data_IF_543525043324
#
_entry.id   IF_543525043324
#
_cell.length_a   1.000
_cell.length_b   1.000
_cell.length_c   1.000
_cell.angle_alpha   90.00
_cell.angle_beta   90.00
_cell.angle_gamma   90.00
#
_symmetry.space_group_name_H-M   'P 1'
#
loop_
_entity.id
_entity.type
_entity.pdbx_description
1 polymer ?
#
# COMPACT_ATOMS: atom_id res chain seq x y z
N UNK A 1 -25.11 -22.70 -18.36
CA UNK A 1 -24.99 -22.86 -17.16
C UNK A 1 -26.17 -24.05 -16.15
N UNK A 2 -26.90 -25.16 -16.55
CA UNK A 2 -27.49 -25.85 -16.08
C UNK A 2 -27.66 -26.04 -14.53
N UNK A 3 -28.49 -25.24 -14.03
CA UNK A 3 -28.86 -25.38 -12.71
C UNK A 3 -29.95 -25.99 -11.99
N UNK A 4 -29.98 -27.14 -11.55
CA UNK A 4 -30.40 -28.29 -10.90
C UNK A 4 -31.18 -27.53 -9.44
N UNK A 5 -32.45 -27.97 -8.96
CA UNK A 5 -32.82 -27.54 -7.39
C UNK A 5 -33.46 -28.49 -6.96
N UNK A 6 -32.79 -28.72 -5.79
CA UNK A 6 -33.22 -29.98 -4.54
C UNK A 6 -33.44 -29.63 -3.06
N UNK A 7 -34.68 -30.12 -3.07
CA UNK A 7 -34.76 -29.56 -1.43
C UNK A 7 -34.56 -30.71 -0.45
N UNK A 8 -33.53 -30.23 0.76
CA UNK A 8 -33.81 -31.05 1.49
C UNK A 8 -33.70 -30.30 3.09
N UNK A 9 -34.88 -31.51 3.98
CA UNK A 9 -34.73 -30.42 5.00
C UNK A 9 -35.67 -29.23 5.22
N UNK A 10 -36.68 -28.58 4.42
CA UNK A 10 -37.12 -27.53 4.10
C UNK A 10 -36.80 -26.62 3.33
N UNK A 11 -35.39 -26.85 3.43
CA UNK A 11 -34.14 -25.85 2.20
C UNK A 11 -33.89 -25.95 0.96
N UNK A 12 -33.80 -25.21 0.00
CA UNK A 12 -33.57 -25.37 -1.33
C UNK A 12 -32.41 -25.43 -1.74
N UNK A 13 -31.57 -26.50 -2.37
CA UNK A 13 -30.03 -26.11 -2.62
C UNK A 13 -30.66 -26.52 -4.31
N UNK A 14 -29.12 -25.45 -4.82
CA UNK A 14 -28.55 -25.16 -6.26
C UNK A 14 -27.67 -26.68 -6.35
N UNK A 15 -27.74 -27.32 -7.23
CA UNK A 15 -26.64 -28.29 -7.99
C UNK A 15 -26.37 -27.76 -9.21
N UNK A 16 -24.88 -27.74 -9.32
CA UNK A 16 -24.14 -27.57 -10.40
C UNK A 16 -23.35 -28.45 -10.93
N UNK A 17 -22.71 -28.68 -11.92
CA UNK A 17 -21.24 -29.50 -12.03
C UNK A 17 -20.06 -28.43 -11.64
N UNK A 18 -19.42 -29.33 -11.51
CA UNK A 18 -18.33 -28.64 -10.63
C UNK A 18 -17.57 -27.73 -11.27
N UNK A 19 -17.20 -27.57 -12.17
CA UNK A 19 -16.44 -26.70 -13.39
C UNK A 19 -17.11 -25.68 -13.50
N UNK A 20 -18.84 -25.95 -13.32
CA UNK A 20 -19.71 -24.52 -13.72
C UNK A 20 -19.25 -23.62 -12.06
N UNK A 21 -19.24 -24.36 -11.28
CA UNK A 21 -19.45 -23.76 -9.33
C UNK A 21 -17.64 -23.47 -9.74
N UNK A 22 -17.30 -23.69 -9.94
CA UNK A 22 -15.38 -23.51 -10.34
C UNK A 22 -15.49 -22.17 -11.01
N UNK A 23 -15.82 -21.56 -11.78
CA UNK A 23 -16.32 -21.25 -12.85
C UNK A 23 -17.27 -19.79 -12.37
N UNK A 24 -17.99 -19.56 -11.27
CA UNK A 24 -18.92 -19.12 -10.68
C UNK A 24 -18.38 -17.84 -9.22
N UNK A 25 -16.97 -18.95 -8.86
CA UNK A 25 -15.87 -18.91 -7.70
C UNK A 25 -15.06 -17.48 -8.35
N UNK A 26 -14.19 -17.89 -9.23
CA UNK A 26 -13.64 -17.68 -9.95
C UNK A 26 -13.79 -16.07 -10.75
N UNK A 27 -15.43 -16.05 -10.87
CA UNK A 27 -15.96 -14.58 -11.76
C UNK A 27 -15.81 -14.29 -10.31
N UNK A 28 -16.43 -14.54 -9.54
CA UNK A 28 -16.61 -13.92 -8.04
C UNK A 28 -15.85 -13.52 -7.16
N UNK A 29 -14.30 -13.85 -7.08
CA UNK A 29 -13.02 -13.31 -7.13
C UNK A 29 -12.61 -12.15 -7.83
N UNK A 30 -12.74 -12.42 -9.03
CA UNK A 30 -12.45 -11.45 -10.21
C UNK A 30 -13.10 -10.34 -9.87
N UNK A 31 -14.51 -10.40 -9.51
CA UNK A 31 -15.18 -9.11 -9.49
C UNK A 31 -15.02 -8.39 -8.24
N UNK A 32 -14.30 -9.23 -7.29
CA UNK A 32 -13.68 -8.34 -6.00
C UNK A 32 -12.09 -7.56 -6.58
N UNK A 33 -11.52 -8.28 -7.32
CA UNK A 33 -10.26 -7.24 -8.04
C UNK A 33 -10.63 -6.41 -9.13
N UNK A 34 -11.68 -6.18 -9.31
CA UNK A 34 -12.23 -5.79 -10.20
C UNK A 34 -12.65 -3.74 -9.68
N UNK A 35 -13.17 -4.42 -8.49
CA UNK A 35 -13.64 -3.19 -7.10
C UNK A 35 -12.50 -2.54 -6.57
N UNK A 36 -11.27 -3.52 -6.23
CA UNK A 36 -9.95 -2.89 -5.78
C UNK A 36 -9.52 -1.99 -6.54
N UNK A 37 -9.59 -2.21 -8.18
CA UNK A 37 -8.51 -1.47 -8.72
C UNK A 37 -9.66 -0.32 -8.83
N UNK A 38 -10.59 -0.37 -8.93
CA UNK A 38 -11.71 1.31 -8.80
C UNK A 38 -11.42 1.69 -8.31
N UNK A 39 -11.42 1.43 -6.99
CA UNK A 39 -11.26 2.05 -5.73
C UNK A 39 -10.06 2.66 -5.81
N UNK A 40 -8.43 2.32 -5.96
CA UNK A 40 -7.32 2.55 -6.08
C UNK A 40 -7.07 3.80 -7.12
N UNK A 41 -7.72 3.73 -8.13
CA UNK A 41 -8.02 4.06 -9.32
C UNK A 41 -8.36 5.55 -9.22
N UNK A 42 -9.49 5.12 -8.33
CA UNK A 42 -10.16 6.76 -8.06
C UNK A 42 -9.59 7.22 -7.02
N UNK A 43 -8.69 6.73 -5.75
CA UNK A 43 -8.25 7.32 -4.84
C UNK A 43 -6.73 8.41 -5.61
N UNK A 44 -6.18 7.81 -7.00
CA UNK A 44 -4.99 7.99 -7.72
C UNK A 44 -5.56 9.52 -8.52
N UNK A 45 -6.78 9.32 -8.94
CA UNK A 45 -7.66 10.34 -9.93
C UNK A 45 -8.31 11.63 -8.67
N UNK A 46 -8.12 11.29 -7.21
CA UNK A 46 -8.54 12.25 -6.72
C UNK A 46 -7.25 13.54 -5.63
N UNK A 47 -6.06 12.66 -6.11
CA UNK A 47 -4.92 12.79 -5.41
C UNK A 47 -4.96 11.86 -4.29
N UNK A 48 -5.10 11.11 -3.52
CA UNK A 48 -5.42 10.64 -2.33
C UNK A 48 -4.28 9.50 -2.16
N UNK A 49 -3.82 9.18 -3.67
CA UNK A 49 -2.88 8.13 -3.50
C UNK A 49 -1.84 8.39 -4.63
N UNK A 50 -0.77 7.80 -4.94
CA UNK A 50 -0.11 7.95 -6.42
C UNK A 50 0.28 6.67 -6.91
N UNK A 51 0.95 6.66 -8.48
CA UNK A 51 2.24 6.11 -8.73
C UNK A 51 3.26 6.14 -8.40
N UNK A 52 4.17 5.33 -7.75
CA UNK A 52 5.50 5.08 -7.03
C UNK A 52 6.01 4.45 -8.47
N UNK A 53 7.39 5.48 -8.53
CA UNK A 53 8.41 5.04 -9.64
C UNK A 53 8.86 3.80 -9.06
N UNK A 54 9.67 2.90 -10.12
CA UNK A 54 10.23 1.47 -10.38
C UNK A 54 11.64 1.65 -9.14
N UNK A 55 12.13 3.17 -9.20
CA UNK A 55 13.21 3.36 -9.08
C UNK A 55 13.32 3.80 -7.73
N UNK A 56 12.03 4.29 -6.44
CA UNK A 56 11.61 4.25 -5.72
C UNK A 56 12.01 2.67 -5.30
N UNK A 57 11.70 1.69 -6.05
CA UNK A 57 11.66 -0.01 -5.47
C UNK A 57 13.03 -0.11 -5.18
N UNK A 58 13.69 -0.21 -6.41
CA UNK A 58 15.14 -0.47 -6.73
C UNK A 58 16.20 -0.08 -5.48
N UNK A 59 15.75 1.62 -5.53
CA UNK A 59 16.96 1.97 -4.35
C UNK A 59 16.72 1.12 -2.84
N UNK A 60 15.75 0.94 -2.58
CA UNK A 60 15.04 0.58 -1.13
C UNK A 60 15.36 -0.98 -1.11
N UNK A 61 15.39 -1.82 -2.13
CA UNK A 61 16.39 -3.28 -2.28
C UNK A 61 17.82 -3.06 -2.82
N UNK A 62 17.97 -1.98 -2.95
CA UNK A 62 19.15 -1.64 -2.70
C UNK A 62 20.28 -1.46 -1.61
N UNK A 63 19.22 -1.41 -0.19
CA UNK A 63 19.23 -1.30 0.91
C UNK A 63 19.36 0.70 1.42
N UNK A 64 19.18 1.45 0.39
CA UNK A 64 19.14 2.83 0.94
C UNK A 64 18.29 2.90 1.80
N UNK A 65 18.42 4.20 2.89
CA UNK A 65 17.44 4.68 3.76
C UNK A 65 16.17 4.79 3.09
N UNK A 66 15.47 4.04 3.47
CA UNK A 66 13.83 4.86 2.90
C UNK A 66 13.68 6.21 3.27
N UNK A 67 13.45 6.07 4.12
CA UNK A 67 14.17 8.31 4.35
C UNK A 67 13.92 8.88 3.98
N UNK A 68 15.36 8.62 3.07
CA UNK A 68 16.41 9.43 2.34
C UNK A 68 15.56 9.42 1.11
N UNK A 69 15.54 7.74 0.23
CA UNK A 69 14.60 7.49 -0.48
C UNK A 69 13.49 8.71 -0.69
N UNK A 70 12.28 8.77 -0.14
CA UNK A 70 11.01 9.10 0.20
C UNK A 70 11.98 11.23 -0.13
N UNK A 71 12.33 11.47 0.61
CA UNK A 71 12.83 12.88 1.10
C UNK A 71 13.20 13.29 -0.39
N UNK A 72 14.24 12.45 -1.05
CA UNK A 72 14.93 13.04 -2.48
C UNK A 72 13.52 12.93 -3.37
N UNK A 73 12.58 11.80 -3.18
CA UNK A 73 11.54 12.01 -4.47
C UNK A 73 10.65 13.23 -3.86
N UNK A 74 10.73 13.31 -3.19
CA UNK A 74 9.54 14.65 -2.25
C UNK A 74 10.25 15.98 -2.88
N UNK A 75 11.70 15.85 -3.22
CA UNK A 75 12.61 17.27 -3.30
C UNK A 75 12.80 18.44 -2.05
N UNK A 76 12.74 17.14 -0.97
CA UNK A 76 12.92 18.03 0.50
C UNK A 76 14.54 17.80 0.60
N UNK A 77 14.72 19.40 1.14
CA UNK A 77 15.99 19.24 2.03
C UNK A 77 15.77 18.80 3.36
N UNK A 78 17.15 18.35 4.08
CA UNK A 78 17.03 17.65 5.45
C UNK A 78 16.51 18.85 6.41
N UNK A 79 16.73 20.65 5.85
CA UNK A 79 15.82 21.27 6.59
C UNK A 79 14.57 21.38 6.55
N UNK A 80 13.79 21.33 5.33
CA UNK A 80 12.53 21.37 4.87
C UNK A 80 11.64 20.31 5.71
N UNK A 81 12.48 19.12 5.54
CA UNK A 81 11.68 18.06 6.15
C UNK A 81 11.79 17.74 8.02
N UNK A 82 12.73 18.35 8.57
CA UNK A 82 13.38 19.00 9.75
C UNK A 82 11.74 19.74 10.46
N UNK A 83 11.33 20.74 9.48
CA UNK A 83 10.69 22.06 9.42
C UNK A 83 8.88 21.05 9.82
N UNK A 84 8.95 20.01 8.69
CA UNK A 84 7.59 19.58 8.27
C UNK A 84 7.24 18.27 9.40
N UNK A 85 8.30 17.63 9.89
CA UNK A 85 8.50 16.73 10.70
C UNK A 85 7.87 17.03 12.59
N UNK A 86 8.58 18.05 12.15
CA UNK A 86 9.33 18.75 13.81
C UNK A 86 10.29 17.11 14.30
N UNK A 87 11.04 16.87 13.52
CA UNK A 87 12.19 15.80 14.09
C UNK A 87 13.15 17.10 13.87
N UNK A 88 14.94 16.96 14.95
CA UNK A 88 16.09 17.54 14.40
C UNK A 88 16.60 16.97 13.00
N UNK A 89 16.79 17.61 12.55
CA UNK A 89 17.96 17.96 11.65
C UNK A 89 19.15 17.02 11.73
N UNK A 90 19.69 16.99 12.69
CA UNK A 90 20.40 15.79 13.41
C UNK A 90 20.15 14.49 13.45
N UNK A 91 18.95 13.87 14.02
CA UNK A 91 18.84 12.90 13.82
C UNK A 91 18.19 12.40 12.52
N UNK A 92 17.45 13.40 11.61
CA UNK A 92 17.43 12.95 9.86
C UNK A 92 18.32 12.22 9.92
N UNK A 93 19.60 13.14 9.51
CA UNK A 93 20.50 12.70 9.00
C UNK A 93 21.08 11.43 9.55
N UNK A 94 21.00 11.07 10.72
CA UNK A 94 21.45 9.88 11.44
C UNK A 94 20.66 8.28 11.21
N UNK A 95 19.34 8.85 10.96
CA UNK A 95 18.71 7.63 10.50
C UNK A 95 19.01 7.63 8.81
N UNK A 96 18.89 8.88 8.11
CA UNK A 96 19.63 7.98 6.77
C UNK A 96 20.72 7.54 6.66
N UNK A 97 21.43 7.96 7.61
CA UNK A 97 23.43 7.16 7.71
C UNK A 97 23.35 6.01 7.98
N UNK A 98 21.62 5.25 8.70
CA UNK A 98 21.61 4.43 9.16
C UNK A 98 22.34 3.94 10.19
N UNK A 99 22.87 4.83 11.23
CA UNK A 99 23.64 4.62 12.58
C UNK A 99 22.23 4.90 13.78
N UNK A 100 20.79 5.19 13.46
CA UNK A 100 20.21 5.11 14.14
C UNK A 100 18.38 4.63 13.87
N UNK A 101 17.50 3.22 13.73
CA UNK A 101 17.07 3.07 13.01
C UNK A 101 15.69 4.00 14.23
N UNK A 102 15.11 5.06 13.67
CA UNK A 102 14.82 6.09 14.41
C UNK A 102 13.54 5.71 15.04
N UNK A 103 13.13 5.90 16.46
CA UNK A 103 12.24 5.47 17.24
C UNK A 103 10.88 5.65 16.33
N UNK A 104 9.45 4.73 16.26
CA UNK A 104 8.52 4.69 15.72
C UNK A 104 8.18 5.78 16.06
N UNK A 105 7.78 6.79 17.02
CA UNK A 105 6.94 7.79 16.84
C UNK A 105 7.95 8.99 16.01
N UNK A 106 9.49 8.82 16.03
CA UNK A 106 9.82 9.93 15.00
C UNK A 106 9.81 9.36 13.31
N UNK A 107 9.41 7.83 13.67
CA UNK A 107 8.58 7.39 11.99
C UNK A 107 7.61 8.13 11.18
N UNK A 108 7.11 7.72 12.48
CA UNK A 108 5.45 8.23 11.95
C UNK A 108 5.37 9.73 11.90
N UNK A 109 6.28 10.61 12.42
CA UNK A 109 6.27 12.57 12.15
C UNK A 109 6.85 12.22 10.74
N UNK A 110 7.88 11.73 10.04
CA UNK A 110 8.35 11.68 9.28
C UNK A 110 7.38 11.36 8.12
N UNK A 111 6.79 10.08 8.67
CA UNK A 111 5.84 9.64 7.32
C UNK A 111 4.79 10.49 6.69
N UNK A 112 4.24 11.31 8.06
CA UNK A 112 2.93 12.40 7.57
C UNK A 112 3.58 13.42 6.62
N UNK A 113 4.85 13.97 7.51
CA UNK A 113 5.79 15.09 6.76
C UNK A 113 6.14 14.78 5.00
N UNK A 114 6.39 13.67 5.40
CA UNK A 114 6.83 13.00 3.58
C UNK A 114 5.31 12.37 3.03
N UNK A 115 4.55 12.25 3.01
CA UNK A 115 2.93 11.95 2.85
C UNK A 115 3.20 10.42 2.21
N UNK A 116 3.98 9.77 2.76
CA UNK A 116 3.90 8.44 2.53
C UNK A 116 3.23 7.33 3.78
N UNK A 117 2.61 5.89 3.97
CA UNK A 117 2.43 5.24 5.16
C UNK A 117 3.82 5.07 5.90
N UNK A 118 3.45 4.68 7.21
CA UNK A 118 5.00 4.14 8.01
C UNK A 118 5.52 2.91 7.88
N UNK A 119 4.77 1.99 6.75
CA UNK A 119 5.22 1.06 5.83
C UNK A 119 6.34 1.29 5.11
N UNK A 120 6.30 2.62 5.04
CA UNK A 120 7.31 2.49 3.81
C UNK A 120 8.61 3.12 4.25
N UNK A 121 8.36 3.51 5.55
CA UNK A 121 9.84 3.25 6.15
C UNK A 121 10.02 2.83 6.81
N UNK A 122 9.54 1.80 7.57
CA UNK A 122 9.75 0.88 8.04
C UNK A 122 11.07 -0.75 7.63
#
# INVERSE_FOLDING_TARGET
MRIERITRHGKEFAVLPMDDLKKLMDDAEMLADVKAYDAAKARIERGEDELIPLEIAERRLAGESTVKIWREYRGLTHEDLAKASNVSRPMIAAIEAGHKKGGVAALKKLAVALKVDLDHLA
#
